data_IF_610007608011
#
_entry.id   IF_610007608011
#
_cell.length_a   1.000
_cell.length_b   1.000
_cell.length_c   1.000
_cell.angle_alpha   90.00
_cell.angle_beta   90.00
_cell.angle_gamma   90.00
#
_symmetry.space_group_name_H-M   'P 1'
#
loop_
_entity.id
_entity.type
_entity.pdbx_description
1 polymer ?
#
# COMPACT_ATOMS: atom_id res chain seq x y z
N UNK A 1 -17.54 -15.83 -48.81
CA UNK A 1 -18.51 -15.16 -48.40
C UNK A 1 -18.18 -13.80 -47.36
N UNK A 2 -18.92 -12.10 -48.17
CA UNK A 2 -18.41 -11.67 -47.07
C UNK A 2 -19.77 -11.07 -46.19
N UNK A 3 -20.29 -11.45 -44.76
CA UNK A 3 -20.74 -10.91 -44.47
C UNK A 3 -21.06 -10.13 -43.29
N UNK A 4 -21.48 -8.63 -43.37
CA UNK A 4 -21.33 -7.22 -42.53
C UNK A 4 -20.33 -6.82 -42.32
N UNK A 5 -19.52 -7.02 -44.10
CA UNK A 5 -18.27 -6.00 -43.99
C UNK A 5 -17.26 -6.49 -43.64
N UNK A 6 -16.96 -7.77 -43.32
CA UNK A 6 -16.37 -8.83 -42.72
C UNK A 6 -15.62 -9.33 -43.70
N UNK A 7 -14.39 -9.51 -44.43
CA UNK A 7 -13.66 -10.80 -45.11
C UNK A 7 -13.33 -11.90 -44.28
N UNK A 8 -13.67 -13.35 -44.26
CA UNK A 8 -12.82 -14.66 -44.08
C UNK A 8 -11.96 -14.83 -44.67
N UNK A 9 -10.64 -15.05 -43.42
CA UNK A 9 -9.40 -15.60 -43.68
C UNK A 9 -9.21 -16.93 -43.14
N UNK A 10 -9.29 -17.73 -43.43
CA UNK A 10 -8.93 -19.33 -43.15
C UNK A 10 -7.91 -19.40 -43.26
N UNK A 11 -7.56 -19.88 -41.79
CA UNK A 11 -5.69 -20.21 -40.56
C UNK A 11 -5.81 -21.84 -40.58
N UNK A 12 -4.91 -22.14 -40.89
CA UNK A 12 -4.60 -23.35 -40.54
C UNK A 12 -3.23 -23.57 -39.41
N UNK A 13 -3.53 -24.69 -38.68
CA UNK A 13 -2.53 -24.82 -37.80
C UNK A 13 -1.95 -26.00 -37.82
N UNK A 14 -1.68 -26.87 -39.00
CA UNK A 14 -0.92 -27.94 -39.11
C UNK A 14 -1.94 -28.95 -39.27
N UNK A 15 -2.03 -29.68 -40.24
CA UNK A 15 -3.37 -30.80 -40.11
C UNK A 15 -4.32 -30.14 -41.23
N UNK A 16 -5.49 -30.90 -40.99
CA UNK A 16 -6.82 -30.48 -41.33
C UNK A 16 -7.63 -29.80 -40.94
N UNK A 17 -7.10 -28.93 -39.19
CA UNK A 17 -7.83 -28.06 -38.88
C UNK A 17 -7.58 -26.69 -39.52
N UNK A 18 -9.20 -25.89 -39.59
CA UNK A 18 -8.83 -24.45 -40.18
C UNK A 18 -9.71 -23.85 -38.76
N UNK A 19 -9.33 -22.20 -38.72
CA UNK A 19 -9.94 -21.62 -37.76
C UNK A 19 -10.06 -20.82 -38.35
N UNK A 20 -11.45 -19.71 -38.96
CA UNK A 20 -11.31 -18.69 -39.42
C UNK A 20 -11.44 -17.45 -39.08
N UNK A 21 -10.43 -16.54 -39.09
CA UNK A 21 -10.50 -14.71 -38.73
C UNK A 21 -11.46 -14.35 -39.25
N UNK A 22 -12.32 -13.31 -38.91
CA UNK A 22 -13.00 -12.11 -39.55
C UNK A 22 -12.15 -11.34 -39.69
N UNK A 23 -11.98 -10.33 -41.04
CA UNK A 23 -10.87 -9.36 -41.12
C UNK A 23 -11.36 -8.22 -41.73
N UNK A 24 -11.60 -6.97 -41.12
CA UNK A 24 -12.34 -5.46 -41.46
C UNK A 24 -11.05 -4.74 -41.65
N UNK A 25 -11.34 -3.47 -42.39
CA UNK A 25 -10.63 -2.22 -42.36
C UNK A 25 -11.36 -1.60 -40.82
N UNK A 26 -10.28 -0.82 -39.97
CA UNK A 26 -11.04 -0.73 -39.27
C UNK A 26 -11.66 0.88 -38.95
N UNK A 27 -12.79 1.38 -38.56
CA UNK A 27 -13.42 2.29 -39.07
C UNK A 27 -13.75 3.24 -37.68
N UNK A 28 -13.28 4.14 -37.10
CA UNK A 28 -13.66 4.58 -35.93
C UNK A 28 -14.83 5.82 -36.14
N UNK A 29 -15.79 5.35 -35.56
CA UNK A 29 -17.34 5.98 -35.65
C UNK A 29 -17.78 6.90 -34.63
N UNK A 30 -16.99 7.24 -33.51
CA UNK A 30 -16.86 7.70 -32.46
C UNK A 30 -15.67 9.11 -32.51
N UNK A 31 -14.33 8.78 -32.96
CA UNK A 31 -13.38 9.24 -32.52
C UNK A 31 -13.06 8.78 -31.41
N UNK A 32 -13.32 8.00 -30.78
CA UNK A 32 -12.76 7.06 -29.59
C UNK A 32 -11.51 6.03 -29.69
N UNK A 33 -11.04 6.20 -30.76
CA UNK A 33 -9.89 4.66 -31.32
C UNK A 33 -9.11 5.70 -30.94
N UNK A 34 -7.81 5.56 -30.09
CA UNK A 34 -6.43 5.11 -30.21
C UNK A 34 -5.60 4.96 -31.45
N UNK A 35 -6.49 4.30 -32.19
CA UNK A 35 -6.07 3.61 -33.40
C UNK A 35 -6.42 4.45 -35.36
N UNK A 36 -5.60 4.68 -35.95
CA UNK A 36 -6.05 5.57 -37.25
C UNK A 36 -6.54 4.76 -37.94
N UNK A 37 -7.70 4.70 -38.31
CA UNK A 37 -8.83 3.92 -39.18
C UNK A 37 -7.78 3.62 -40.78
N UNK A 38 -7.24 4.61 -41.42
CA UNK A 38 -6.67 4.82 -42.42
C UNK A 38 -5.55 3.27 -42.90
N UNK A 39 -4.89 2.87 -41.39
CA UNK A 39 -3.75 2.21 -41.59
C UNK A 39 -3.91 0.79 -41.01
N UNK A 40 -5.22 0.73 -40.16
CA UNK A 40 -5.51 -0.23 -39.09
C UNK A 40 -6.51 -1.44 -39.22
N UNK A 41 -5.91 -2.24 -39.33
CA UNK A 41 -6.51 -3.85 -39.54
C UNK A 41 -7.42 -3.92 -38.45
N UNK A 42 -8.86 -4.31 -38.37
CA UNK A 42 -9.50 -4.73 -37.01
C UNK A 42 -9.56 -6.41 -37.34
N UNK A 43 -9.24 -7.22 -36.88
CA UNK A 43 -9.54 -8.32 -36.75
C UNK A 43 -10.12 -9.32 -35.49
N UNK A 44 -11.26 -9.99 -35.70
CA UNK A 44 -11.85 -10.82 -34.68
C UNK A 44 -11.28 -12.18 -34.87
N UNK A 45 -11.65 -12.48 -33.75
CA UNK A 45 -11.72 -14.37 -33.67
C UNK A 45 -10.81 -14.71 -33.87
N UNK A 46 -9.88 -13.42 -32.88
CA UNK A 46 -8.31 -13.80 -32.39
C UNK A 46 -7.89 -15.22 -32.02
N UNK A 47 -7.03 -16.29 -32.18
CA UNK A 47 -6.82 -17.26 -31.68
C UNK A 47 -6.29 -17.02 -30.14
N UNK A 48 -6.98 -18.23 -29.22
CA UNK A 48 -6.36 -17.82 -27.70
C UNK A 48 -4.75 -18.12 -27.47
N UNK A 49 -3.84 -18.37 -28.51
CA UNK A 49 -2.86 -18.61 -28.33
C UNK A 49 -1.55 -17.24 -29.41
N UNK A 50 -2.79 -16.75 -29.95
CA UNK A 50 -2.32 -15.69 -30.51
C UNK A 50 -1.23 -14.50 -29.59
N UNK A 51 -0.13 -14.24 -30.18
CA UNK A 51 0.66 -13.50 -29.67
C UNK A 51 1.13 -12.26 -30.82
N UNK A 52 1.80 -11.52 -30.58
CA UNK A 52 1.98 -9.86 -31.01
C UNK A 52 3.27 -10.48 -32.02
N UNK A 53 3.93 -11.24 -32.13
CA UNK A 53 4.99 -11.92 -33.13
C UNK A 53 4.44 -12.84 -34.09
N UNK A 54 2.97 -13.55 -34.01
CA UNK A 54 2.60 -14.39 -34.79
C UNK A 54 1.54 -13.62 -35.48
N UNK A 55 0.80 -12.44 -34.89
CA UNK A 55 -0.15 -11.18 -35.80
C UNK A 55 1.12 -10.59 -36.65
N UNK A 56 2.17 -10.26 -36.39
CA UNK A 56 3.56 -9.88 -37.40
C UNK A 56 3.29 -10.58 -37.95
N UNK A 57 4.04 -11.54 -38.07
CA UNK A 57 4.52 -13.07 -38.93
C UNK A 57 3.54 -13.33 -39.54
N UNK A 58 2.35 -13.16 -39.72
CA UNK A 58 1.25 -13.54 -40.28
C UNK A 58 0.96 -12.00 -41.10
N UNK A 59 1.08 -10.82 -40.96
CA UNK A 59 0.26 -9.69 -41.59
C UNK A 59 1.86 -9.45 -42.26
N UNK A 60 2.72 -9.35 -41.94
CA UNK A 60 3.90 -8.57 -42.64
C UNK A 60 4.12 -8.86 -43.97
N UNK A 61 3.42 -10.16 -44.78
CA UNK A 61 3.81 -9.92 -46.22
C UNK A 61 2.70 -8.90 -46.90
N UNK A 62 1.87 -8.21 -46.35
CA UNK A 62 0.86 -7.01 -46.85
C UNK A 62 1.34 -5.87 -46.49
N UNK A 63 2.36 -5.53 -45.29
CA UNK A 63 3.12 -4.27 -45.34
C UNK A 63 3.88 -4.29 -43.99
N UNK A 64 4.40 -3.54 -43.52
CA UNK A 64 5.60 -3.40 -42.37
C UNK A 64 4.46 -2.61 -41.31
N UNK A 65 3.94 -3.76 -40.20
CA UNK A 65 3.62 -3.58 -38.70
C UNK A 65 4.32 -2.35 -37.93
N UNK A 66 3.23 -1.44 -37.73
CA UNK A 66 3.62 -0.36 -36.50
C UNK A 66 3.61 -1.34 -35.28
N UNK A 67 2.45 -1.36 -34.98
CA UNK A 67 1.86 -2.10 -34.00
C UNK A 67 0.51 -3.00 -33.75
N UNK A 68 0.71 -3.81 -33.02
CA UNK A 68 -0.37 -4.97 -32.45
C UNK A 68 -0.94 -4.52 -31.28
N UNK A 69 -2.33 -4.32 -31.53
CA UNK A 69 -3.11 -4.50 -30.27
C UNK A 69 -4.29 -5.18 -29.98
N UNK A 70 -4.47 -5.46 -28.54
CA UNK A 70 -5.36 -6.58 -28.11
C UNK A 70 -6.80 -6.24 -27.56
N UNK A 71 -7.80 -6.03 -27.25
CA UNK A 71 -8.64 -5.54 -27.12
C UNK A 71 -8.44 -5.83 -25.67
N UNK A 72 -7.59 -6.96 -25.00
CA UNK A 72 -7.61 -7.41 -23.72
C UNK A 72 -6.49 -6.22 -23.21
N UNK A 73 -5.64 -5.63 -23.89
CA UNK A 73 -4.57 -4.78 -22.97
C UNK A 73 -4.96 -3.77 -22.97
N UNK A 74 -5.94 -2.92 -23.08
CA UNK A 74 -6.71 -1.90 -22.49
C UNK A 74 -7.62 -2.38 -21.22
N UNK A 75 -8.06 -1.85 -19.78
CA UNK A 75 -9.25 -1.71 -19.16
C UNK A 75 -10.14 -1.16 -19.69
N UNK A 76 -10.99 -2.05 -20.17
CA UNK A 76 -12.66 -1.20 -20.66
C UNK A 76 -12.57 0.02 -19.48
N UNK A 77 -13.00 0.86 -20.00
CA UNK A 77 -13.96 1.74 -19.31
C UNK A 77 -15.16 1.31 -19.20
N UNK A 78 -15.35 1.13 -17.44
CA UNK A 78 -16.95 0.40 -17.03
C UNK A 78 -18.08 1.05 -17.89
N UNK A 79 -18.14 1.58 -19.06
CA UNK A 79 -19.77 2.27 -19.04
C UNK A 79 -20.18 1.70 -20.12
N UNK A 80 -20.49 0.56 -20.63
CA UNK A 80 -21.10 -0.21 -21.68
C UNK A 80 -21.69 -1.46 -21.29
N UNK A 81 -22.94 -1.35 -21.00
CA UNK A 81 -23.68 -2.78 -20.54
C UNK A 81 -23.25 -3.71 -21.75
N UNK A 82 -22.56 -4.99 -21.24
CA UNK A 82 -22.52 -6.08 -21.87
C UNK A 82 -23.65 -7.01 -21.67
N UNK A 83 -24.90 -7.23 -22.16
CA UNK A 83 -25.82 -8.12 -22.32
C UNK A 83 -25.54 -9.42 -22.46
N UNK A 84 -24.70 -10.34 -21.05
CA UNK A 84 -24.59 -11.74 -21.18
C UNK A 84 -23.83 -11.62 -19.86
N UNK A 85 -24.74 -11.40 -18.72
CA UNK A 85 -23.90 -11.78 -17.08
C UNK A 85 -24.83 -11.94 -15.78
N UNK A 86 -26.25 -11.66 -15.92
CA UNK A 86 -27.06 -11.89 -14.98
C UNK A 86 -26.06 -12.97 -13.95
N UNK A 87 -25.60 -12.65 -12.78
CA UNK A 87 -25.34 -12.85 -11.52
C UNK A 87 -25.05 -11.85 -10.49
N UNK A 88 -25.73 -11.09 -10.16
CA UNK A 88 -25.55 -10.09 -8.70
C UNK A 88 -26.72 -10.53 -8.10
N UNK A 89 -26.25 -11.34 -7.06
CA UNK A 89 -26.17 -10.54 -5.64
C UNK A 89 -26.08 -11.34 -4.15
N UNK A 90 -25.43 -11.49 -3.35
CA UNK A 90 -25.13 -10.29 -2.06
C UNK A 90 -24.80 -10.88 -0.74
N UNK A 91 -23.32 -10.69 -0.12
CA UNK A 91 -23.39 -10.12 1.10
C UNK A 91 -21.71 -10.09 1.59
N UNK A 92 -21.02 -8.97 1.04
CA UNK A 92 -20.32 -8.36 2.11
C UNK A 92 -19.94 -8.61 3.53
N UNK A 93 -18.86 -8.75 3.66
CA UNK A 93 -18.00 -7.43 4.04
C UNK A 93 -17.38 -7.23 5.34
N UNK A 94 -16.34 -7.67 5.65
CA UNK A 94 -15.26 -6.45 6.12
C UNK A 94 -13.76 -6.99 5.98
N UNK A 95 -13.12 -5.77 5.56
CA UNK A 95 -12.05 -5.88 5.71
C UNK A 95 -11.17 -5.43 7.07
N UNK A 96 -10.38 -6.32 7.10
CA UNK A 96 -9.43 -6.13 8.23
C UNK A 96 -7.58 -5.73 7.89
N UNK A 97 -7.36 -4.69 8.73
CA UNK A 97 -6.16 -3.97 8.53
C UNK A 97 -5.32 -4.83 9.02
N UNK A 98 -3.80 -4.92 7.97
CA UNK A 98 -2.63 -5.74 8.06
C UNK A 98 -2.35 -5.37 9.79
N UNK A 99 -2.21 -6.39 10.27
CA UNK A 99 -1.46 -6.71 11.56
C UNK A 99 0.21 -6.04 11.21
N UNK A 100 0.25 -4.98 11.93
CA UNK A 100 1.53 -4.30 11.97
C UNK A 100 2.21 -4.84 13.70
N UNK A 101 2.91 -6.18 13.77
CA UNK A 101 3.48 -6.54 15.08
C UNK A 101 4.46 -5.63 15.23
N UNK A 102 3.88 -4.92 16.80
CA UNK A 102 4.50 -4.05 17.26
C UNK A 102 5.44 -4.94 18.28
N UNK A 103 6.95 -5.78 18.37
CA UNK A 103 7.49 -5.60 19.15
C UNK A 103 7.80 -5.24 20.39
N UNK A 104 7.02 -5.11 21.43
CA UNK A 104 7.34 -5.05 22.60
C UNK A 104 8.74 -5.36 23.54
N UNK A 105 9.41 -4.05 24.04
CA UNK A 105 10.67 -4.54 24.28
C UNK A 105 10.51 -4.60 25.85
N UNK A 106 10.86 -5.80 26.06
CA UNK A 106 10.51 -6.51 27.75
C UNK A 106 11.84 -5.67 28.26
N UNK A 107 11.82 -4.87 29.39
CA UNK A 107 12.96 -4.25 30.15
C UNK A 107 13.58 -5.21 30.46
N UNK A 108 14.76 -5.75 30.41
CA UNK A 108 15.44 -7.28 31.27
C UNK A 108 16.24 -5.62 31.98
N UNK A 109 16.55 -5.60 32.93
CA UNK A 109 18.05 -5.30 34.17
C UNK A 109 19.27 -6.29 33.82
N UNK A 110 19.75 -5.92 33.61
CA UNK A 110 21.18 -6.09 33.20
C UNK A 110 22.15 -5.63 34.03
N UNK A 111 22.80 -5.74 35.97
CA UNK A 111 23.57 -5.26 36.22
C UNK A 111 24.82 -5.64 35.64
N UNK A 112 26.41 -4.95 35.87
CA UNK A 112 27.07 -4.69 34.85
C UNK A 112 28.73 -5.77 35.62
N UNK A 113 28.70 -6.88 35.15
CA UNK A 113 30.14 -7.61 35.41
C UNK A 113 31.48 -7.05 34.57
N UNK A 114 32.12 -6.57 35.45
CA UNK A 114 33.54 -6.46 35.22
C UNK A 114 34.57 -7.76 35.04
N UNK A 115 34.59 -8.64 33.86
CA UNK A 115 36.08 -8.92 33.64
C UNK A 115 36.70 -8.92 32.83
N UNK A 116 38.01 -8.30 32.25
CA UNK A 116 39.01 -8.13 31.19
C UNK A 116 38.95 -9.31 30.40
N UNK A 117 39.06 -8.66 29.14
CA UNK A 117 40.13 -9.52 27.99
C UNK A 117 40.68 -8.43 27.09
N UNK A 118 42.32 -8.35 26.96
CA UNK A 118 42.50 -7.44 25.66
C UNK A 118 42.42 -7.61 24.37
N UNK A 119 41.45 -7.85 23.58
CA UNK A 119 40.69 -7.95 22.71
C UNK A 119 41.28 -6.80 21.84
N UNK A 120 42.79 -7.13 20.95
CA UNK A 120 43.05 -6.30 19.62
C UNK A 120 41.93 -5.35 19.10
N UNK A 121 41.72 -3.84 18.75
CA UNK A 121 40.76 -3.38 17.78
C UNK A 121 41.35 -3.12 16.80
N UNK A 122 41.10 -4.55 16.17
CA UNK A 122 41.53 -4.49 13.92
C UNK A 122 40.57 -3.02 13.77
N UNK A 123 41.45 -1.88 13.20
CA UNK A 123 40.90 -1.12 12.70
C UNK A 123 40.17 -1.25 10.97
N UNK A 124 38.99 -0.82 11.04
CA UNK A 124 38.11 -2.06 10.01
C UNK A 124 38.71 -0.84 8.60
N UNK A 125 39.11 -1.26 7.71
CA UNK A 125 39.29 -0.44 6.59
C UNK A 125 38.19 0.38 5.98
N UNK A 126 38.66 1.32 5.89
CA UNK A 126 37.73 2.40 5.57
C UNK A 126 37.85 2.04 3.64
N UNK A 127 36.07 2.38 3.01
CA UNK A 127 35.75 2.43 1.73
C UNK A 127 35.76 1.12 0.61
N UNK A 128 34.62 0.90 1.04
CA UNK A 128 33.72 0.62 -0.04
C UNK A 128 32.26 0.60 0.24
N UNK A 129 31.94 1.81 -0.61
CA UNK A 129 30.36 2.00 -0.47
C UNK A 129 29.41 0.39 -0.62
N UNK A 130 28.72 0.84 0.44
CA UNK A 130 27.91 -0.96 0.14
C UNK A 130 26.57 -0.64 -0.37
N UNK A 131 27.33 -1.53 -1.98
CA UNK A 131 26.32 -1.94 -3.05
C UNK A 131 24.62 -1.98 -2.40
N UNK A 132 23.82 -1.59 -2.70
CA UNK A 132 22.30 -1.97 -2.49
C UNK A 132 22.47 -3.73 -2.44
N UNK A 133 21.65 -4.94 -1.63
CA UNK A 133 22.40 -6.50 -2.14
C UNK A 133 20.89 -6.40 -3.41
N UNK A 134 21.23 -7.23 -3.81
CA UNK A 134 20.19 -7.57 -5.58
C UNK A 134 19.53 -8.88 -4.88
N UNK A 135 18.52 -8.87 -4.77
CA UNK A 135 17.11 -9.86 -4.86
C UNK A 135 17.28 -10.60 -5.86
N UNK A 136 17.62 -12.25 -5.38
CA UNK A 136 18.24 -13.35 -6.57
C UNK A 136 16.42 -13.43 -7.01
N UNK A 137 15.57 -13.64 -8.59
CA UNK A 137 14.93 -13.43 -8.43
C UNK A 137 14.35 -14.86 -8.68
N UNK A 138 12.95 -15.44 -8.22
CA UNK A 138 12.63 -16.95 -8.48
C UNK A 138 12.82 -17.39 -9.54
N UNK A 139 12.73 -18.66 -10.26
CA UNK A 139 12.93 -19.30 -11.56
C UNK A 139 11.81 -18.94 -12.01
N UNK A 140 11.45 -18.26 -12.80
CA UNK A 140 10.23 -17.73 -14.01
C UNK A 140 10.54 -18.53 -15.46
N UNK A 141 9.75 -19.32 -15.91
CA UNK A 141 10.08 -19.90 -17.41
C UNK A 141 9.02 -18.70 -18.21
N UNK A 142 9.78 -18.47 -19.54
CA UNK A 142 9.29 -17.34 -20.37
C UNK A 142 7.90 -18.49 -20.75
N UNK A 143 6.73 -18.12 -20.24
CA UNK A 143 5.65 -18.83 -20.81
C UNK A 143 4.66 -17.90 -22.05
N UNK A 144 4.04 -18.26 -22.80
CA UNK A 144 3.24 -17.55 -23.38
C UNK A 144 1.93 -16.88 -22.55
N UNK A 145 1.80 -16.08 -23.13
CA UNK A 145 0.59 -15.13 -22.37
C UNK A 145 -0.64 -15.65 -23.40
N UNK A 146 -1.77 -16.76 -22.99
CA UNK A 146 -2.48 -17.27 -23.68
C UNK A 146 -4.11 -16.09 -22.99
N UNK A 147 -4.94 -15.60 -24.15
CA UNK A 147 -6.03 -14.82 -24.04
C UNK A 147 -7.15 -15.80 -23.95
N UNK A 148 -8.39 -15.33 -23.84
CA UNK A 148 -9.76 -15.82 -24.07
C UNK A 148 -10.18 -15.43 -25.52
N UNK A 149 -10.73 -16.65 -25.83
CA UNK A 149 -11.39 -16.73 -27.37
C UNK A 149 -12.17 -15.72 -27.50
N UNK A 150 -12.63 -15.68 -28.78
CA UNK A 150 -13.32 -14.86 -29.67
C UNK A 150 -13.35 -13.60 -29.50
N UNK A 151 -11.59 -13.04 -29.06
CA UNK A 151 -11.60 -11.46 -28.92
C UNK A 151 -10.86 -10.75 -29.93
N UNK A 152 -10.72 -9.98 -30.17
CA UNK A 152 -10.42 -9.05 -31.20
C UNK A 152 -9.01 -8.43 -31.28
N UNK A 153 -8.28 -7.90 -32.15
CA UNK A 153 -7.14 -7.42 -32.10
C UNK A 153 -7.02 -6.26 -33.46
N UNK A 154 -6.62 -5.36 -32.75
CA UNK A 154 -5.78 -4.19 -34.01
C UNK A 154 -4.40 -4.49 -34.25
N UNK A 155 -4.29 -4.30 -35.99
CA UNK A 155 -3.07 -4.35 -36.53
C UNK A 155 -2.84 -3.19 -37.25
N UNK A 156 -2.28 -2.44 -37.01
CA UNK A 156 -1.71 -0.98 -36.90
C UNK A 156 -0.46 -1.33 -38.12
N UNK A 157 -0.83 -0.55 -39.80
CA UNK A 157 0.25 -0.85 -40.93
C UNK A 157 1.18 0.48 -40.70
N UNK A 158 2.62 0.59 -40.72
CA UNK A 158 3.07 2.07 -41.23
C UNK A 158 2.64 2.68 -42.49
N UNK A 159 2.27 1.71 -43.12
CA UNK A 159 1.32 2.43 -44.63
C UNK A 159 -0.04 2.22 -44.67
N UNK A 160 -0.63 3.23 -45.04
CA UNK A 160 -2.00 3.22 -45.42
C UNK A 160 -2.74 2.39 -46.67
N UNK A 161 -1.86 2.30 -47.44
CA UNK A 161 -1.75 1.39 -48.46
C UNK A 161 -1.97 -0.51 -48.61
N UNK A 162 -0.90 -0.43 -46.82
CA UNK A 162 -0.84 -2.22 -46.64
C UNK A 162 -2.33 -2.94 -46.26
N UNK A 163 -3.35 -2.02 -45.92
CA UNK A 163 -4.72 -2.22 -45.41
C UNK A 163 -5.18 -3.16 -46.86
N UNK A 164 -5.40 -2.11 -47.67
CA UNK A 164 -6.09 -2.61 -48.62
C UNK A 164 -5.24 -3.74 -49.41
N UNK A 165 -4.09 -3.84 -49.61
CA UNK A 165 -3.44 -4.87 -50.10
C UNK A 165 -3.66 -6.22 -49.13
N UNK A 166 -4.02 -6.03 -47.73
CA UNK A 166 -4.13 -7.24 -46.86
C UNK A 166 -5.48 -7.85 -47.71
N UNK A 167 -6.37 -6.90 -47.44
CA UNK A 167 -7.85 -7.16 -47.61
C UNK A 167 -8.24 -8.04 -49.24
N UNK A 168 -7.41 -7.13 -49.99
CA UNK A 168 -7.44 -7.95 -51.77
C UNK A 168 -6.78 -9.10 -51.58
N UNK A 169 -5.85 -9.74 -51.18
CA UNK A 169 -4.76 -11.12 -50.40
C UNK A 169 -5.56 -11.80 -49.99
N UNK A 170 -6.91 -11.80 -49.45
CA UNK A 170 -7.18 -12.84 -48.92
C UNK A 170 -7.86 -13.90 -49.77
N UNK A 171 -7.51 -14.87 -49.56
CA UNK A 171 -8.40 -16.00 -50.49
C UNK A 171 -8.86 -17.04 -49.53
N UNK A 172 -10.40 -16.98 -49.66
CA UNK A 172 -10.97 -17.76 -48.90
C UNK A 172 -10.83 -19.68 -49.40
N UNK A 173 -10.52 -19.57 -50.07
CA UNK A 173 -10.22 -21.35 -50.32
C UNK A 173 -9.02 -21.97 -50.42
N UNK A 174 -7.75 -20.79 -49.80
CA UNK A 174 -7.00 -21.19 -49.68
C UNK A 174 -5.93 -20.79 -48.45
N UNK A 175 -6.71 -21.49 -46.87
CA UNK A 175 -5.78 -21.55 -45.82
C UNK A 175 -4.24 -21.08 -45.64
N UNK A 176 -4.08 -20.09 -44.74
CA UNK A 176 -2.90 -19.74 -45.06
C UNK A 176 -2.80 -20.77 -43.57
N UNK A 177 -1.28 -20.71 -43.60
CA UNK A 177 -0.27 -21.64 -42.43
C UNK A 177 -0.41 -20.52 -41.32
N UNK A 178 -0.25 -20.69 -40.12
CA UNK A 178 -0.43 -20.36 -38.98
C UNK A 178 0.87 -20.03 -38.45
N UNK A 179 1.84 -19.09 -38.24
CA UNK A 179 3.35 -19.13 -37.43
C UNK A 179 3.42 -19.96 -36.46
N UNK A 180 4.23 -20.92 -36.17
CA UNK A 180 4.68 -21.93 -35.51
C UNK A 180 5.50 -20.85 -34.60
N UNK A 181 5.73 -21.54 -32.86
CA UNK A 181 6.55 -20.69 -32.29
C UNK A 181 7.53 -22.15 -31.31
N UNK A 182 8.45 -22.68 -31.02
CA UNK A 182 9.36 -23.20 -30.55
C UNK A 182 8.72 -23.46 -28.96
N UNK A 183 8.08 -22.28 -28.03
CA UNK A 183 7.21 -22.15 -27.39
C UNK A 183 6.00 -23.25 -26.75
N UNK A 184 5.87 -23.76 -25.35
CA UNK A 184 5.41 -24.85 -25.01
C UNK A 184 3.88 -24.31 -25.52
N UNK A 185 3.00 -25.25 -25.98
CA UNK A 185 1.35 -25.08 -25.83
C UNK A 185 0.56 -26.15 -25.21
N UNK A 186 -0.74 -26.05 -25.37
CA UNK A 186 -1.20 -26.76 -24.96
C UNK A 186 -0.86 -27.34 -23.65
N UNK A 187 -1.42 -28.98 -23.46
CA UNK A 187 -1.04 -29.62 -22.23
C UNK A 187 0.75 -29.43 -21.58
N UNK A 188 1.59 -28.94 -22.34
CA UNK A 188 2.77 -28.46 -22.26
C UNK A 188 2.85 -27.37 -21.49
N UNK A 189 2.38 -26.41 -21.83
CA UNK A 189 1.92 -24.86 -21.75
C UNK A 189 1.70 -25.25 -20.20
N UNK A 190 0.76 -25.70 -19.77
CA UNK A 190 0.17 -26.26 -17.98
C UNK A 190 0.63 -26.64 -17.28
N UNK A 191 1.88 -27.52 -18.11
CA UNK A 191 2.60 -28.38 -17.10
C UNK A 191 4.07 -27.18 -16.63
N UNK A 192 4.67 -26.76 -17.76
CA UNK A 192 5.31 -25.30 -17.26
C UNK A 192 4.98 -24.41 -16.61
N UNK A 193 3.78 -24.38 -17.05
CA UNK A 193 3.12 -23.27 -15.74
C UNK A 193 2.98 -23.71 -13.93
N UNK A 194 2.72 -25.17 -14.27
CA UNK A 194 2.51 -25.54 -13.01
C UNK A 194 3.87 -25.46 -12.26
N UNK A 195 4.85 -26.28 -13.35
CA UNK A 195 6.46 -26.07 -12.75
C UNK A 195 6.93 -24.78 -11.57
N UNK A 196 6.66 -23.84 -13.20
CA UNK A 196 7.55 -22.89 -12.70
C UNK A 196 6.51 -21.79 -11.47
N UNK A 197 5.48 -22.22 -11.14
CA UNK A 197 4.44 -22.42 -10.00
C UNK A 197 5.11 -22.82 -8.49
N UNK A 198 5.94 -23.68 -8.89
CA UNK A 198 6.13 -24.43 -7.83
C UNK A 198 7.98 -24.86 -7.64
N UNK A 199 8.37 -23.57 -7.33
CA UNK A 199 10.02 -23.34 -7.63
C UNK A 199 10.38 -24.41 -6.37
N UNK A 200 11.83 -25.15 -6.68
CA UNK A 200 12.21 -25.36 -5.66
C UNK A 200 12.45 -24.58 -4.32
N UNK A 201 12.78 -25.89 -3.35
CA UNK A 201 12.73 -24.56 -1.82
C UNK A 201 14.06 -23.79 -1.16
N UNK A 202 15.08 -24.36 -1.92
CA UNK A 202 16.56 -23.58 -2.77
C UNK A 202 16.12 -22.24 -3.10
N UNK A 203 15.28 -22.13 -4.10
CA UNK A 203 15.58 -21.05 -4.85
C UNK A 203 14.74 -20.47 -4.26
N UNK A 204 13.38 -20.52 -3.33
CA UNK A 204 12.84 -19.96 -2.34
C UNK A 204 13.21 -19.20 -1.22
N UNK A 205 14.28 -20.26 -0.41
CA UNK A 205 14.94 -20.05 0.43
C UNK A 205 15.78 -18.91 -0.16
N UNK A 206 17.02 -18.71 -1.40
CA UNK A 206 17.76 -17.79 -1.91
C UNK A 206 16.74 -16.45 -2.23
N UNK A 207 15.58 -16.62 -2.54
CA UNK A 207 14.91 -15.17 -2.49
C UNK A 207 14.65 -14.14 -1.51
N UNK A 208 14.27 -15.47 -0.79
CA UNK A 208 13.72 -14.96 0.65
C UNK A 208 14.65 -13.74 1.52
N UNK A 209 16.14 -14.74 1.82
CA UNK A 209 17.38 -14.55 2.28
C UNK A 209 17.80 -12.88 1.74
N UNK A 210 18.09 -13.15 0.57
CA UNK A 210 18.05 -11.84 -0.46
C UNK A 210 17.51 -10.74 -0.36
N UNK A 211 15.63 -10.78 -0.05
CA UNK A 211 14.27 -9.77 0.03
C UNK A 211 15.11 -9.72 1.37
N UNK A 212 15.56 -10.54 2.54
CA UNK A 212 15.67 -10.16 3.63
C UNK A 212 16.81 -8.97 4.01
N UNK A 213 18.02 -9.27 3.23
CA UNK A 213 19.17 -8.51 3.55
C UNK A 213 19.00 -6.97 2.80
N UNK A 214 18.05 -7.11 1.99
CA UNK A 214 17.17 -5.55 0.89
C UNK A 214 16.77 -5.00 1.79
N UNK A 215 15.87 -5.55 2.60
CA UNK A 215 14.88 -4.72 3.86
C UNK A 215 15.78 -4.09 4.70
N UNK A 216 16.77 -5.32 4.95
CA UNK A 216 17.59 -5.03 6.41
C UNK A 216 18.52 -3.49 5.71
N UNK A 217 19.09 -3.39 4.58
CA UNK A 217 20.01 -2.28 4.33
C UNK A 217 18.88 -1.09 4.44
N UNK A 218 17.71 -1.32 3.71
CA UNK A 218 16.84 -0.18 3.45
C UNK A 218 16.17 0.25 4.89
N UNK A 219 16.51 -0.39 5.95
CA UNK A 219 16.21 0.18 7.58
C UNK A 219 17.15 0.70 8.28
N UNK A 220 18.42 0.13 7.81
CA UNK A 220 19.63 0.54 8.27
C UNK A 220 20.06 1.75 7.73
N UNK A 221 19.69 2.46 6.45
CA UNK A 221 20.03 3.47 5.44
C UNK A 221 18.75 4.58 6.23
N UNK A 222 17.46 4.10 6.78
CA UNK A 222 16.44 4.66 6.80
C UNK A 222 17.22 5.78 8.36
N UNK A 223 17.28 4.52 9.23
CA UNK A 223 17.80 4.60 10.32
C UNK A 223 19.66 5.84 11.10
N UNK A 224 20.35 5.41 9.30
CA UNK A 224 21.25 6.71 9.50
C UNK A 224 20.82 7.68 9.13
N UNK A 225 19.87 7.84 8.01
CA UNK A 225 19.27 9.17 7.73
C UNK A 225 18.83 10.03 8.46
N UNK A 226 18.01 9.24 9.38
CA UNK A 226 17.23 10.03 11.21
C UNK A 226 18.42 10.25 11.93
N UNK A 227 19.60 9.15 11.92
CA UNK A 227 20.31 9.72 13.26
C UNK A 227 21.09 11.11 12.86
N UNK A 228 21.21 11.19 11.76
CA UNK A 228 22.63 12.30 11.04
C UNK A 228 21.99 13.67 11.46
N UNK A 229 20.58 13.78 11.67
CA UNK A 229 19.89 14.92 12.26
C UNK A 229 19.53 15.34 13.78
N UNK A 230 20.24 14.26 14.65
CA UNK A 230 20.40 14.73 15.62
C UNK A 230 21.45 15.40 16.38
N UNK A 231 21.37 17.08 15.96
CA UNK A 231 22.61 18.01 16.77
C UNK A 231 22.18 18.77 15.35
N UNK A 232 22.08 19.46 13.94
CA UNK A 232 22.07 20.23 13.14
C UNK A 232 20.45 21.00 13.60
N UNK A 233 20.78 21.68 14.03
CA UNK A 233 19.58 23.09 14.12
C UNK A 233 19.12 23.37 12.56
N UNK A 234 17.60 22.84 12.58
CA UNK A 234 17.38 23.05 11.58
C UNK A 234 16.90 24.32 11.33
N UNK A 235 17.66 25.50 10.81
CA UNK A 235 17.11 26.68 10.39
C UNK A 235 16.60 27.08 9.67
N UNK A 236 14.96 27.88 9.93
CA UNK A 236 14.64 27.80 8.88
C UNK A 236 14.85 29.67 8.20
N UNK A 237 14.60 29.92 6.92
CA UNK A 237 14.84 31.15 5.42
C UNK A 237 14.67 32.07 6.46
N UNK A 238 14.19 32.43 7.87
CA UNK A 238 14.04 33.54 8.73
C UNK A 238 15.29 33.56 10.08
N UNK A 239 16.08 32.44 9.87
CA UNK A 239 16.46 32.45 11.21
C UNK A 239 16.30 31.64 12.26
N UNK A 240 15.24 31.11 12.36
CA UNK A 240 14.44 30.46 13.77
C UNK A 240 14.91 28.81 13.61
N UNK A 241 15.09 28.80 14.99
CA UNK A 241 15.15 27.08 15.53
C UNK A 241 14.13 26.14 15.33
N UNK A 242 13.74 25.48 14.72
CA UNK A 242 12.87 24.60 15.08
C UNK A 242 13.23 23.53 16.43
N UNK A 243 12.48 23.64 17.24
CA UNK A 243 12.79 22.52 18.43
C UNK A 243 11.67 21.49 18.80
N UNK A 244 12.62 20.46 17.96
CA UNK A 244 12.26 19.45 18.03
C UNK A 244 12.46 18.04 18.99
N UNK A 245 11.02 17.35 19.81
CA UNK A 245 11.07 16.29 20.73
C UNK A 245 12.20 15.43 20.09
N UNK A 246 13.17 15.37 20.82
CA UNK A 246 14.10 14.44 20.14
C UNK A 246 13.74 13.49 21.60
N UNK A 247 13.21 12.25 21.30
CA UNK A 247 13.17 10.82 22.09
C UNK A 247 14.70 10.16 21.17
N UNK A 248 15.24 8.70 22.51
CA UNK A 248 16.30 8.39 22.10
C UNK A 248 16.73 7.67 20.81
N UNK A 249 14.85 6.95 20.11
CA UNK A 249 14.90 6.88 18.64
C UNK A 249 14.86 8.07 17.61
N UNK A 250 15.32 8.13 16.87
CA UNK A 250 15.30 9.33 16.26
C UNK A 250 13.73 9.84 15.83
N UNK A 251 13.58 10.83 15.67
CA UNK A 251 12.55 11.42 15.04
C UNK A 251 11.36 11.25 14.35
N UNK A 252 10.06 10.65 14.78
CA UNK A 252 9.12 10.22 14.33
C UNK A 252 8.57 11.01 12.85
N UNK A 253 9.35 10.64 11.79
CA UNK A 253 9.56 11.09 10.08
C UNK A 253 8.65 10.28 9.73
N UNK A 254 7.63 10.00 9.85
CA UNK A 254 6.50 8.99 9.28
C UNK A 254 5.14 8.69 10.20
N UNK A 255 4.02 9.67 9.53
CA UNK A 255 3.08 9.36 10.05
C UNK A 255 2.81 11.04 10.81
N UNK A 256 1.72 11.71 10.41
CA UNK A 256 1.82 12.76 10.87
C UNK A 256 0.52 12.45 12.11
N UNK A 257 1.45 12.56 13.31
CA UNK A 257 0.95 12.21 14.63
C UNK A 257 0.70 13.19 15.03
N UNK A 258 -0.38 14.02 14.93
CA UNK A 258 -1.16 14.91 15.57
C UNK A 258 -0.49 15.85 16.82
N UNK A 259 0.38 17.01 15.94
CA UNK A 259 0.67 18.34 16.46
C UNK A 259 -0.59 19.28 16.67
N UNK A 260 -1.99 19.04 16.29
CA UNK A 260 -2.78 19.07 16.48
C UNK A 260 -4.18 18.35 17.29
N UNK A 261 -4.18 18.44 18.72
CA UNK A 261 -5.05 17.80 19.41
C UNK A 261 -5.23 18.91 20.46
N UNK A 262 -4.13 19.82 20.50
CA UNK A 262 -4.73 20.92 21.22
C UNK A 262 -5.27 22.45 20.16
N UNK A 263 -6.35 21.95 20.05
CA UNK A 263 -7.18 23.29 19.53
C UNK A 263 -6.74 24.37 20.29
N UNK A 264 -6.07 25.55 19.89
CA UNK A 264 -5.83 26.93 20.58
C UNK A 264 -6.88 27.21 21.08
N UNK A 265 -7.39 26.49 21.97
CA UNK A 265 -9.07 27.49 22.33
C UNK A 265 -8.40 28.95 22.84
N UNK A 266 -9.59 29.31 21.99
CA UNK A 266 -9.47 31.03 22.14
C UNK A 266 -10.40 31.22 23.42
N UNK A 267 -10.87 30.16 24.10
CA UNK A 267 -10.86 30.16 25.30
C UNK A 267 -10.29 29.41 26.43
N UNK A 268 -10.13 30.07 27.18
CA UNK A 268 -9.39 29.11 28.30
C UNK A 268 -9.96 28.29 29.45
N UNK A 269 -10.23 27.19 28.47
CA UNK A 269 -10.76 26.06 29.14
C UNK A 269 -9.98 24.64 29.02
N UNK A 270 -9.34 24.61 29.96
CA UNK A 270 -8.61 22.84 30.50
C UNK A 270 -9.42 22.15 31.16
N UNK A 271 -9.64 20.95 30.36
CA UNK A 271 -10.17 19.58 31.75
C UNK A 271 -9.39 19.22 31.58
N UNK A 272 -9.17 18.07 32.96
CA UNK A 272 -9.03 17.19 33.20
C UNK A 272 -6.83 17.23 33.47
N UNK A 273 -6.80 17.59 34.56
CA UNK A 273 -4.96 17.39 34.67
C UNK A 273 -5.47 17.03 36.61
N UNK A 274 -5.37 16.35 36.90
CA UNK A 274 -4.98 16.45 38.59
C UNK A 274 -5.08 16.90 39.05
N UNK A 275 -5.79 17.50 40.00
CA UNK A 275 -6.10 18.99 41.11
C UNK A 275 -5.17 19.04 41.31
N UNK A 276 -4.36 20.45 40.97
CA UNK A 276 -2.82 21.15 41.46
C UNK A 276 -3.61 21.57 42.36
N UNK A 277 -3.24 20.83 43.67
CA UNK A 277 -3.26 21.45 45.40
C UNK A 277 -3.59 23.30 44.69
N UNK A 278 -4.49 24.19 45.76
CA UNK A 278 -4.12 25.36 44.91
C UNK A 278 -3.26 26.16 45.55
N UNK A 279 -3.03 26.77 44.47
CA UNK A 279 -1.05 27.62 44.91
C UNK A 279 -1.45 28.97 45.97
N UNK A 280 -2.49 28.55 46.57
CA UNK A 280 -2.92 29.69 47.96
C UNK A 280 -2.39 28.99 48.72
N UNK A 281 -1.65 29.81 49.41
CA UNK A 281 -1.12 28.93 50.73
C UNK A 281 -1.77 29.60 51.91
N UNK A 282 -2.67 28.62 52.49
CA UNK A 282 -3.34 28.49 53.92
C UNK A 282 -2.65 29.03 55.03
N UNK A 283 -3.15 30.81 55.08
CA UNK A 283 -2.17 31.15 55.96
C UNK A 283 -0.96 31.96 56.10
N UNK A 284 -0.61 32.55 54.71
CA UNK A 284 0.04 33.78 54.34
C UNK A 284 -0.57 35.04 54.67
N UNK A 285 -1.46 35.30 54.91
CA UNK A 285 -1.31 36.62 55.24
C UNK A 285 -2.53 37.23 56.55
N UNK A 286 -1.84 38.44 57.62
CA UNK A 286 -1.82 38.04 58.95
C UNK A 286 -3.27 38.01 59.26
N UNK A 287 -4.56 38.60 58.20
CA UNK A 287 -6.01 38.62 58.29
C UNK A 287 -6.37 37.05 58.39
N UNK A 288 -5.73 36.10 57.81
CA UNK A 288 -5.80 34.82 57.98
C UNK A 288 -6.12 34.42 58.98
N UNK A 289 -5.06 34.45 59.29
CA UNK A 289 -4.79 33.95 61.01
C UNK A 289 -5.77 35.10 62.31
N UNK A 290 -6.61 36.29 61.80
CA UNK A 290 -7.19 36.94 62.75
C UNK A 290 -8.18 36.51 62.90
N UNK A 291 -8.73 35.84 61.44
CA UNK A 291 -10.32 35.44 61.21
C UNK A 291 -10.71 33.92 61.41
N UNK A 292 -8.74 33.08 61.67
CA UNK A 292 -8.73 31.54 62.23
C UNK A 292 -9.29 31.27 63.47
N UNK A 293 -8.83 32.57 64.59
CA UNK A 293 -8.77 33.26 65.67
C UNK A 293 -10.16 33.23 66.03
N UNK A 294 -10.93 34.39 65.53
CA UNK A 294 -12.35 34.53 65.88
C UNK A 294 -12.98 33.51 65.25
N UNK A 295 -12.61 32.94 64.20
CA UNK A 295 -13.42 31.57 63.90
C UNK A 295 -13.84 30.43 64.99
N UNK A 296 -12.24 30.36 65.49
CA UNK A 296 -12.17 29.18 66.62
C UNK A 296 -13.09 29.64 68.18
N UNK A 297 -12.96 31.07 68.46
CA UNK A 297 -13.87 31.58 69.82
C UNK A 297 -15.15 31.41 69.32
N UNK A 298 -15.49 31.74 68.54
CA UNK A 298 -17.19 31.79 67.65
C UNK A 298 -17.48 30.23 67.92
N UNK A 299 -16.93 29.29 67.46
CA UNK A 299 -17.49 27.88 67.28
C UNK A 299 -17.53 27.26 69.01
N UNK A 300 -16.52 27.83 70.22
CA UNK A 300 -15.95 27.60 71.27
C UNK A 300 -17.38 28.26 72.15
N UNK A 301 -17.72 29.33 71.99
CA UNK A 301 -19.05 29.85 72.46
C UNK A 301 -20.24 28.95 71.84
N UNK A 302 -20.25 28.45 70.17
CA UNK A 302 -21.21 27.99 70.52
C UNK A 302 -21.30 26.73 70.72
N UNK A 303 -20.42 25.71 71.09
CA UNK A 303 -20.06 24.95 71.80
C UNK A 303 -20.59 24.75 73.31
N UNK A 304 -19.69 25.66 73.93
CA UNK A 304 -20.24 25.92 75.36
C UNK A 304 -21.71 25.92 75.34
N UNK A 305 -22.31 27.15 74.56
CA UNK A 305 -23.50 27.10 74.82
C UNK A 305 -24.46 25.32 74.64
N UNK A 306 -23.99 25.23 73.52
CA UNK A 306 -24.64 23.63 73.27
C UNK A 306 -24.27 22.72 74.84
N UNK A 307 -23.03 22.59 75.06
CA UNK A 307 -22.94 22.14 76.50
C UNK A 307 -24.14 22.11 77.82
N UNK A 308 -24.01 23.35 77.81
CA UNK A 308 -24.64 24.16 78.99
C UNK A 308 -26.03 23.97 78.59
N UNK A 309 -26.67 23.99 77.59
CA UNK A 309 -27.99 23.29 77.15
C UNK A 309 -28.17 21.95 77.01
N UNK A 310 -27.21 21.21 77.30
CA UNK A 310 -27.18 19.77 77.63
C UNK A 310 -27.34 19.68 79.09
N UNK A 311 -26.65 20.23 79.61
CA UNK A 311 -26.32 20.32 81.44
C UNK A 311 -27.30 20.34 82.35
N UNK A 312 -27.92 21.54 81.50
CA UNK A 312 -29.41 21.62 82.16
C UNK A 312 -30.91 21.08 82.31
N UNK A 313 -30.87 20.08 80.67
CA UNK A 313 -31.36 19.35 80.52
C UNK A 313 -30.99 17.79 81.24
N UNK A 314 -30.03 17.73 81.25
CA UNK A 314 -29.27 16.64 82.19
C UNK A 314 -29.78 16.40 84.09
N UNK A 315 -29.55 18.20 84.21
CA UNK A 315 -30.17 18.33 85.67
C UNK A 315 -31.61 18.57 85.76
N UNK A 316 -31.89 19.16 84.73
CA UNK A 316 -34.37 18.91 84.64
C UNK A 316 -34.12 16.99 84.89
N UNK A 317 -33.64 16.12 84.13
CA UNK A 317 -33.82 14.99 84.51
C UNK A 317 -32.91 14.35 85.69
N UNK A 318 -32.65 15.04 86.46
CA UNK A 318 -31.86 14.68 88.22
C UNK A 318 -30.73 13.53 87.59
N UNK A 319 -29.97 13.56 86.52
CA UNK A 319 -29.17 12.52 86.18
C UNK A 319 -27.41 13.10 86.30
N UNK A 320 -27.54 14.49 86.30
CA UNK A 320 -26.76 14.94 86.57
C UNK A 320 -26.01 14.87 87.84
N UNK A 321 -24.34 14.22 87.83
CA UNK A 321 -23.50 13.91 88.81
C UNK A 321 -22.10 14.52 88.35
N UNK A 322 -21.74 16.30 89.00
CA UNK A 322 -20.91 16.93 89.20
C UNK A 322 -19.83 15.80 89.81
N UNK A 323 -18.83 15.63 88.82
CA UNK A 323 -17.54 15.10 89.84
C UNK A 323 -17.19 13.65 89.22
#
# INVERSE_FOLDING_TARGET
MSSSGFTTLPVSYGGSIVHYLYVTEHRDSKGRSQYPSNRTLFVVNVPPDATDRELRLFFNPHGNIEKVAFNSDHPQDDNQPDESSESESDEEGAGDAEDATMLNGEDGDAQPNQAGSNGKRRSKPRGKKEKPPIVTPLPSAPLRRLRPTGKSAYVVYLDDSAVKRALSSINPETPRVWPSSSEPRGLAHYTALHDSRRPSLDAVRLHADSSIELFDYEVAKRKQKSQYHKGEAIVDEDGFTLVTRGGAYGKTLGGGVGVASKKFQSSGATDSKKKKKPKEKEMFYAFQHNEKRRAGLIKLKKDWEADQAKVTKLREQRRFKPY
#
